data_IF_988999773436
#
_entry.id   IF_988999773436
#
_cell.length_a   1.000
_cell.length_b   1.000
_cell.length_c   1.000
_cell.angle_alpha   90.00
_cell.angle_beta   90.00
_cell.angle_gamma   90.00
#
_symmetry.space_group_name_H-M   'P 1'
#
loop_
_entity.id
_entity.type
_entity.pdbx_description
1 polymer ?
#
# COMPACT_ATOMS: atom_id res chain seq x y z
N UNK A 1 14.88 5.50 8.42
CA UNK A 1 14.16 6.87 8.25
C UNK A 1 12.77 6.52 8.47
N UNK A 2 11.51 6.88 9.76
CA UNK A 2 10.35 6.76 8.94
C UNK A 2 9.75 8.49 8.73
N UNK A 3 8.58 8.32 7.77
CA UNK A 3 8.37 9.75 7.32
C UNK A 3 7.82 9.31 5.63
N UNK A 4 7.59 10.15 5.18
CA UNK A 4 6.60 10.77 3.71
C UNK A 4 7.79 11.42 2.67
N UNK A 5 8.07 9.83 1.40
CA UNK A 5 8.30 10.59 0.77
C UNK A 5 7.93 11.79 -0.46
N UNK A 6 8.57 12.54 -1.55
CA UNK A 6 8.26 13.61 -2.05
C UNK A 6 7.03 12.83 -3.44
N UNK A 7 5.99 14.15 -3.47
CA UNK A 7 5.29 13.33 -4.68
C UNK A 7 4.04 12.21 -3.85
N UNK A 8 3.54 12.03 -3.17
CA UNK A 8 3.02 10.62 -2.26
C UNK A 8 1.68 11.63 -2.83
N UNK A 9 0.33 10.91 -2.98
CA UNK A 9 -0.71 10.94 -3.23
C UNK A 9 -1.53 9.99 -2.11
N UNK A 10 -2.02 10.51 -0.63
CA UNK A 10 -2.77 10.03 -0.01
C UNK A 10 -4.17 10.64 -0.24
N UNK A 11 -5.11 9.54 -0.13
CA UNK A 11 -6.47 9.67 -0.10
C UNK A 11 -7.49 9.74 1.17
N UNK A 12 -8.62 10.21 1.17
CA UNK A 12 -9.47 10.59 2.44
C UNK A 12 -9.15 8.85 3.13
N UNK A 13 -9.36 9.34 4.96
CA UNK A 13 -9.84 8.52 5.95
C UNK A 13 -9.14 7.11 5.90
N UNK A 14 -7.50 7.47 5.20
CA UNK A 14 -6.41 6.46 5.92
C UNK A 14 -6.25 6.25 7.08
N UNK A 15 -6.23 5.04 7.66
CA UNK A 15 -5.38 4.53 8.78
C UNK A 15 -4.11 4.86 9.31
N UNK A 16 -3.12 5.40 9.57
CA UNK A 16 -1.80 5.00 9.78
C UNK A 16 -1.61 4.46 11.18
N UNK A 17 -2.00 3.48 11.82
CA UNK A 17 -1.48 3.12 13.57
C UNK A 17 0.21 2.61 13.34
N UNK A 18 0.78 3.72 13.65
CA UNK A 18 2.18 3.76 13.25
C UNK A 18 2.93 3.99 14.79
N UNK A 19 2.71 3.42 15.59
CA UNK A 19 3.66 3.34 16.59
C UNK A 19 4.68 2.20 16.43
N UNK A 20 4.61 1.52 15.80
CA UNK A 20 5.99 0.54 15.23
C UNK A 20 6.76 1.26 14.13
N UNK A 21 6.51 2.29 13.82
CA UNK A 21 7.12 2.90 12.80
C UNK A 21 6.38 2.26 10.58
N UNK A 22 5.97 3.69 10.39
CA UNK A 22 5.68 3.65 8.91
C UNK A 22 6.38 4.75 8.14
N UNK A 23 7.48 3.88 7.02
CA UNK A 23 8.31 4.38 5.78
C UNK A 23 7.63 4.43 4.62
N UNK A 24 7.76 5.27 3.95
CA UNK A 24 7.10 5.95 2.48
C UNK A 24 7.76 6.45 1.93
N UNK A 25 7.72 6.03 0.97
CA UNK A 25 8.85 6.66 -0.63
C UNK A 25 8.65 7.38 -1.41
N UNK A 26 8.84 7.85 -2.51
CA UNK A 26 8.43 8.50 -2.98
C UNK A 26 7.44 8.07 -4.62
N UNK A 27 6.58 9.39 -4.51
CA UNK A 27 5.70 9.03 -5.72
C UNK A 27 4.41 7.98 -5.52
N UNK A 28 4.34 7.53 -4.27
CA UNK A 28 3.65 6.51 -3.20
C UNK A 28 1.87 7.29 -3.81
N UNK A 29 1.42 6.01 -4.42
CA UNK A 29 -0.34 6.08 -4.47
C UNK A 29 -0.96 5.93 -3.54
N UNK A 30 -1.76 6.02 -2.58
CA UNK A 30 -2.61 5.47 -1.80
C UNK A 30 -4.15 6.01 -1.38
N UNK A 31 -4.38 4.77 -2.25
CA UNK A 31 -6.42 5.09 -2.18
C UNK A 31 -7.01 5.40 -0.93
N UNK A 32 -8.49 5.77 -0.91
CA UNK A 32 -8.97 5.92 0.25
C UNK A 32 -9.19 4.84 1.29
N UNK A 33 -9.47 4.89 2.33
CA UNK A 33 -9.72 3.82 3.78
C UNK A 33 -8.49 3.38 3.58
N UNK A 34 -7.23 3.37 3.27
CA UNK A 34 -5.87 2.18 3.42
C UNK A 34 -5.61 2.42 4.59
N UNK A 35 -5.43 1.05 5.60
CA UNK A 35 -5.06 0.49 6.76
C UNK A 35 -3.28 0.47 6.89
N UNK A 36 -2.93 1.56 7.47
CA UNK A 36 -1.04 0.93 7.62
C UNK A 36 -0.98 0.54 9.10
N UNK A 37 -1.03 -0.46 9.51
CA UNK A 37 -1.09 -1.04 10.59
C UNK A 37 0.22 -1.60 11.33
N UNK A 38 0.90 -1.09 12.31
CA UNK A 38 2.68 -1.50 12.58
C UNK A 38 1.98 -2.46 13.93
N UNK A 39 1.11 -2.16 14.29
CA UNK A 39 0.75 -2.51 15.88
C UNK A 39 0.25 -3.82 15.99
N UNK A 40 0.34 -5.20 16.64
CA UNK A 40 -0.86 -6.08 16.82
C UNK A 40 -0.43 -6.61 18.24
N UNK A 41 -1.40 -7.64 19.07
CA UNK A 41 -1.36 -7.88 19.90
C UNK A 41 -0.13 -9.83 19.95
N UNK A 42 -0.25 -9.80 21.59
CA UNK A 42 0.55 -11.08 21.69
C UNK A 42 -0.37 -11.85 21.17
N UNK A 43 0.45 -13.10 20.51
CA UNK A 43 -0.68 -14.36 20.16
C UNK A 43 -1.07 -15.33 21.37
N UNK A 44 -0.34 -15.18 22.49
CA UNK A 44 -0.79 -15.41 23.98
C UNK A 44 -1.45 -14.99 24.55
N UNK A 45 -3.02 -15.71 24.13
CA UNK A 45 -4.40 -14.90 25.84
C UNK A 45 -3.91 -14.50 26.58
N UNK A 46 -3.07 -15.37 27.60
CA UNK A 46 -2.88 -14.77 28.69
C UNK A 46 -1.61 -13.20 28.71
N UNK A 47 -1.27 -12.89 27.52
CA UNK A 47 -0.65 -11.89 27.79
C UNK A 47 -1.08 -10.59 26.47
N UNK A 48 -2.70 -10.73 26.34
CA UNK A 48 -3.43 -9.77 25.83
C UNK A 48 -3.40 -8.39 25.65
N UNK A 49 -3.09 -8.11 27.05
CA UNK A 49 -2.57 -6.31 27.15
C UNK A 49 -1.63 -5.92 26.24
N UNK A 50 0.06 -7.04 26.06
CA UNK A 50 0.98 -6.68 25.46
C UNK A 50 0.67 -6.65 23.94
N UNK A 51 1.57 -5.45 23.74
CA UNK A 51 1.44 -5.08 22.31
C UNK A 51 2.84 -4.76 21.08
N UNK A 52 3.08 -5.74 19.92
CA UNK A 52 4.49 -6.02 19.32
C UNK A 52 4.21 -4.37 18.14
N UNK A 53 5.57 -4.20 17.89
CA UNK A 53 5.15 -2.96 16.89
C UNK A 53 5.99 -3.51 15.48
N UNK A 54 6.04 -3.66 14.77
CA UNK A 54 6.91 -4.55 14.02
C UNK A 54 6.88 -3.07 12.43
N UNK A 55 7.81 -2.14 11.91
CA UNK A 55 7.69 -1.42 11.09
C UNK A 55 7.13 -2.27 9.37
N UNK A 56 6.32 -1.16 8.92
CA UNK A 56 5.91 -1.39 7.67
C UNK A 56 6.88 -0.47 6.37
N UNK A 57 7.43 -0.92 5.75
CA UNK A 57 8.02 -0.29 4.20
C UNK A 57 7.20 -0.24 2.99
N UNK A 58 7.21 0.95 2.27
CA UNK A 58 6.41 1.43 1.09
C UNK A 58 7.55 2.01 0.50
N UNK A 59 7.88 1.39 -0.55
CA UNK A 59 9.29 1.59 -1.49
C UNK A 59 8.35 2.77 -2.95
N UNK A 60 9.16 3.40 -3.33
CA UNK A 60 8.62 4.25 -4.87
C UNK A 60 8.09 3.74 -5.74
N UNK A 61 6.94 4.58 -6.03
CA UNK A 61 5.82 4.13 -7.05
C UNK A 61 5.39 3.00 -6.90
N UNK A 62 4.75 2.73 -5.41
CA UNK A 62 3.93 1.59 -4.90
C UNK A 62 2.48 2.26 -5.29
N UNK A 63 1.22 1.41 -5.52
CA UNK A 63 0.49 1.75 -5.76
C UNK A 63 -0.59 0.85 -4.52
N UNK A 64 -1.07 1.66 -3.45
CA UNK A 64 -2.17 0.74 -2.61
C UNK A 64 -3.80 1.11 -3.00
N UNK A 65 -4.39 0.01 -3.62
CA UNK A 65 -5.61 0.31 -3.91
C UNK A 65 -6.43 0.55 -2.78
N UNK A 66 -7.85 1.37 -2.81
CA UNK A 66 -9.04 1.74 -1.87
C UNK A 66 -9.01 0.55 -0.51
N UNK A 67 -9.23 0.70 0.48
CA UNK A 67 -9.71 -0.35 1.39
C UNK A 67 -8.68 -1.15 2.01
N UNK A 68 -7.60 -1.40 1.35
CA UNK A 68 -6.88 -2.42 1.64
C UNK A 68 -6.15 -2.32 2.88
N UNK A 69 -5.66 -3.47 4.02
CA UNK A 69 -5.22 -2.80 5.37
C UNK A 69 -3.99 -3.76 4.90
N UNK A 70 -2.32 -3.02 5.01
CA UNK A 70 -1.32 -3.49 5.78
C UNK A 70 -0.36 -4.24 6.84
N UNK A 71 -0.20 -5.04 7.01
CA UNK A 71 0.03 -5.59 8.29
C UNK A 71 1.59 -5.25 9.06
N UNK A 72 1.42 -5.34 10.45
CA UNK A 72 2.95 -5.30 10.66
C UNK A 72 4.00 -6.06 10.13
N UNK A 73 5.07 -5.40 9.64
CA UNK A 73 6.42 -5.45 9.21
C UNK A 73 6.61 -6.41 8.01
N UNK A 74 5.35 -5.67 7.20
CA UNK A 74 5.16 -5.78 6.01
C UNK A 74 6.34 -5.09 4.75
N UNK A 75 7.25 -5.63 4.08
CA UNK A 75 7.72 -4.23 2.69
C UNK A 75 6.73 -4.74 1.76
N UNK A 76 6.38 -3.86 1.17
CA UNK A 76 5.79 -3.18 0.12
C UNK A 76 6.93 -2.84 -1.02
N UNK A 77 7.55 -3.63 -2.20
CA UNK A 77 8.75 -3.65 -2.67
C UNK A 77 8.12 -2.26 -4.07
N UNK A 78 9.24 -1.69 -4.61
CA UNK A 78 9.49 -0.73 -6.11
C UNK A 78 8.25 -1.01 -6.94
N UNK A 79 7.18 -0.12 -7.12
CA UNK A 79 6.48 -0.25 -8.56
C UNK A 79 5.44 -1.11 -8.42
N UNK A 80 5.26 -1.43 -6.61
CA UNK A 80 4.26 -3.12 -6.94
C UNK A 80 2.71 -1.96 -6.79
N UNK A 81 1.70 -3.05 -6.71
CA UNK A 81 0.29 -2.72 -7.07
C UNK A 81 -0.49 -3.56 -5.74
N UNK A 82 -0.79 -3.41 -4.74
CA UNK A 82 -1.69 -3.85 -4.03
C UNK A 82 -3.33 -3.42 -4.50
N UNK A 83 -4.52 -4.76 -4.93
CA UNK A 83 -5.40 -4.19 -5.15
C UNK A 83 -6.46 -3.96 -4.38
N UNK A 84 -7.56 -3.43 -4.63
CA UNK A 84 -8.50 -3.37 -3.88
C UNK A 84 -8.89 -3.92 -2.62
N UNK A 85 -9.60 -3.42 -1.25
CA UNK A 85 -9.52 -4.53 -0.77
C UNK A 85 -9.20 -5.63 -0.08
N UNK A 86 -7.39 -5.29 -0.11
CA UNK A 86 -6.89 -6.68 0.02
C UNK A 86 -6.14 -6.66 1.57
N UNK A 87 -5.58 -7.46 2.02
CA UNK A 87 -5.16 -7.85 3.27
C UNK A 87 -3.65 -8.51 2.90
N UNK A 88 -2.74 -7.42 3.36
CA UNK A 88 -1.30 -7.69 2.79
C UNK A 88 -0.33 -8.22 4.27
N UNK A 89 -0.43 -9.47 4.65
CA UNK A 89 0.28 -10.16 5.46
C UNK A 89 1.28 -10.63 5.23
N UNK A 90 1.90 -10.11 4.06
CA UNK A 90 3.71 -11.29 3.83
C UNK A 90 3.98 -9.41 2.38
N UNK A 91 5.38 -10.11 2.79
CA UNK A 91 6.27 -8.57 1.72
C UNK A 91 5.72 -8.95 0.43
N UNK A 92 5.44 -7.91 -0.27
CA UNK A 92 4.86 -7.80 -1.68
C UNK A 92 6.64 -7.51 -2.51
N UNK A 93 7.41 -8.47 -3.59
CA UNK A 93 8.38 -8.12 -3.96
C UNK A 93 7.78 -6.77 -5.17
N UNK A 94 9.35 -6.50 -5.40
CA UNK A 94 8.58 -5.11 -6.47
C UNK A 94 8.35 -5.54 -7.67
N UNK A 95 7.58 -4.62 -8.59
CA UNK A 95 7.47 -4.70 -9.73
C UNK A 95 6.25 -6.16 -9.86
N UNK A 96 5.14 -6.39 -8.82
CA UNK A 96 4.28 -7.06 -8.54
C UNK A 96 2.74 -6.70 -8.14
N UNK A 97 1.98 -6.86 -9.02
CA UNK A 97 0.59 -7.13 -8.45
C UNK A 97 0.14 -8.10 -7.40
N UNK A 98 -0.42 -7.21 -6.45
CA UNK A 98 -1.07 -8.78 -5.51
C UNK A 98 -2.77 -8.32 -5.28
N UNK A 99 -3.21 -9.25 -5.28
CA UNK A 99 -5.12 -8.94 -4.38
C UNK A 99 -4.95 -9.74 -3.48
N UNK A 100 -6.66 -9.91 -2.92
CA UNK A 100 -7.03 -10.72 -1.98
C UNK A 100 -6.81 -10.55 -0.46
N UNK A 101 -7.67 -11.18 0.02
CA UNK A 101 -7.46 -11.49 1.60
C UNK A 101 -7.11 -13.12 1.99
N UNK A 102 -6.37 -13.21 2.66
CA UNK A 102 -4.93 -12.97 2.45
C UNK A 102 -4.32 -12.70 1.34
N UNK A 103 -3.86 -11.41 0.79
CA UNK A 103 -3.14 -11.12 -0.42
C UNK A 103 -2.56 -12.12 -1.06
N UNK A 104 -2.61 -12.15 -2.41
CA UNK A 104 -1.82 -13.09 -3.16
C UNK A 104 -0.91 -12.38 -4.26
N UNK A 105 0.07 -13.34 -4.92
CA UNK A 105 0.64 -13.07 -6.22
C UNK A 105 -0.33 -12.85 -7.32
N UNK A 106 -0.83 -11.96 -8.42
CA UNK A 106 -1.69 -12.16 -9.15
C UNK A 106 -1.02 -12.15 -10.33
N UNK A 107 0.18 -11.23 -10.41
CA UNK A 107 1.17 -11.17 -11.92
C UNK A 107 2.49 -10.27 -11.70
N UNK A 108 3.32 -10.49 -11.98
CA UNK A 108 4.55 -9.65 -12.33
C UNK A 108 4.41 -8.63 -13.48
N UNK A 109 4.94 -7.41 -13.20
CA UNK A 109 4.91 -6.33 -14.21
C UNK A 109 6.36 -6.11 -14.93
N UNK A 110 5.82 -6.71 -16.10
CA UNK A 110 6.85 -6.17 -17.22
C UNK A 110 6.45 -4.49 -17.88
N UNK A 111 7.67 -4.08 -18.22
CA UNK A 111 7.52 -2.82 -18.89
C UNK A 111 6.78 -2.78 -20.21
N UNK A 112 6.43 -4.06 -20.81
CA UNK A 112 6.02 -3.78 -22.14
C UNK A 112 4.40 -3.79 -21.87
N UNK A 113 4.22 -4.31 -20.67
CA UNK A 113 2.67 -4.63 -20.28
C UNK A 113 1.51 -3.38 -19.97
N UNK A 114 2.19 -2.14 -20.19
CA UNK A 114 1.01 -1.46 -20.30
C UNK A 114 -0.11 -1.72 -21.50
N UNK A 115 -1.55 -1.22 -21.00
CA UNK A 115 -2.23 -1.46 -22.02
C UNK A 115 -2.09 -0.03 -23.13
N UNK A 116 -1.70 -0.45 -24.32
CA UNK A 116 -1.49 0.99 -24.86
C UNK A 116 -2.86 1.72 -25.48
N UNK A 117 -4.12 1.86 -24.70
CA UNK A 117 -5.17 1.85 -24.64
C UNK A 117 -5.57 3.79 -24.29
N UNK A 118 -5.46 4.36 -25.38
CA UNK A 118 -5.48 5.78 -25.43
C UNK A 118 -6.76 6.23 -24.86
N UNK A 119 -7.56 5.60 -24.89
CA UNK A 119 -9.05 6.46 -24.26
C UNK A 119 -8.81 6.59 -22.83
N UNK A 120 -7.99 6.17 -21.84
CA UNK A 120 -8.54 6.67 -20.89
C UNK A 120 -7.65 7.77 -19.95
N UNK A 121 -6.79 8.16 -21.02
CA UNK A 121 -5.79 9.53 -20.99
C UNK A 121 -6.42 10.47 -20.96
N UNK A 122 -7.19 10.44 -21.69
CA UNK A 122 -8.00 11.85 -22.28
C UNK A 122 -9.02 12.56 -21.27
N UNK A 123 -9.72 11.25 -20.26
CA UNK A 123 -10.67 11.46 -19.27
C UNK A 123 -9.86 11.53 -17.88
N UNK A 124 -8.99 11.32 -17.75
CA UNK A 124 -7.92 11.93 -16.22
C UNK A 124 -7.65 12.51 -16.41
N UNK A 125 -7.04 13.45 -17.32
CA UNK A 125 -6.58 14.82 -17.82
C UNK A 125 -7.75 15.87 -17.75
N UNK A 126 -9.03 15.63 -17.89
CA UNK A 126 -9.95 16.61 -18.49
C UNK A 126 -10.82 16.86 -17.39
N UNK A 127 -10.66 15.78 -15.93
CA UNK A 127 -11.31 16.35 -14.71
C UNK A 127 -10.18 17.16 -13.72
N UNK A 128 -9.19 17.18 -13.90
CA UNK A 128 -8.51 17.49 -13.36
C UNK A 128 -7.44 19.21 -13.86
N UNK A 129 -8.39 20.12 -14.99
CA UNK A 129 -8.61 21.26 -15.35
C UNK A 129 -9.84 22.06 -14.91
N UNK A 130 -10.76 21.23 -14.60
CA UNK A 130 -11.86 21.82 -13.85
C UNK A 130 -12.16 21.91 -12.48
N UNK A 131 -11.06 21.92 -11.75
CA UNK A 131 -11.41 22.50 -10.14
C UNK A 131 -10.10 23.53 -9.92
#
# INVERSE_FOLDING_TARGET
MYGIGKGCFIQQCCTFFGRGGIAIGNEVFIGPKVNLITINHDVNPENSSATYGRPIVIEDKVWIGINSTILPGVKIGYGAIVGAGSVVTKDVPAMTIVAGNPARIIKRIFPNSVPTNNHLKKHFLKELSEV
#
